data_IF_765207642514
#
_entry.id   IF_765207642514
#
_cell.length_a   1.000
_cell.length_b   1.000
_cell.length_c   1.000
_cell.angle_alpha   90.00
_cell.angle_beta   90.00
_cell.angle_gamma   90.00
#
_symmetry.space_group_name_H-M   'P 1'
#
loop_
_entity.id
_entity.type
_entity.pdbx_description
1 polymer ?
#
# COMPACT_ATOMS: atom_id res chain seq x y z
N UNK A 1 19.08 -10.22 35.59
CA UNK A 1 18.14 -10.16 34.27
C UNK A 1 18.32 -9.91 33.25
N UNK A 2 18.22 -10.43 31.82
CA UNK A 2 17.98 -9.47 30.91
C UNK A 2 16.85 -8.44 31.03
N UNK A 3 17.50 -7.67 30.48
CA UNK A 3 16.64 -6.28 30.28
C UNK A 3 15.50 -6.68 29.38
N UNK A 4 14.92 -5.87 29.19
CA UNK A 4 13.33 -6.03 28.79
C UNK A 4 13.16 -4.95 27.41
N UNK A 5 14.83 -4.08 27.17
CA UNK A 5 14.82 -3.17 25.89
C UNK A 5 14.76 -3.63 24.81
N UNK A 6 15.08 -5.33 24.73
CA UNK A 6 15.63 -6.07 23.52
C UNK A 6 14.12 -6.05 22.21
N UNK A 7 14.44 -5.75 20.97
CA UNK A 7 13.60 -6.08 20.10
C UNK A 7 13.06 -7.80 20.62
N UNK A 8 12.24 -7.72 19.44
CA UNK A 8 11.69 -9.72 19.22
C UNK A 8 12.22 -9.32 18.10
N UNK A 9 13.38 -10.22 17.44
CA UNK A 9 13.48 -10.35 16.50
C UNK A 9 13.62 -11.60 15.71
N UNK A 10 13.07 -11.30 14.38
CA UNK A 10 12.87 -13.10 13.46
C UNK A 10 14.01 -12.38 12.38
N UNK A 11 14.52 -13.75 12.32
CA UNK A 11 15.78 -13.26 11.01
C UNK A 11 15.32 -13.88 9.44
N UNK A 12 14.27 -15.02 9.55
CA UNK A 12 14.13 -15.75 8.08
C UNK A 12 12.89 -15.26 8.15
N UNK A 13 12.28 -14.80 8.18
CA UNK A 13 10.52 -14.52 8.22
C UNK A 13 9.92 -15.02 9.57
N UNK A 14 8.43 -14.76 9.13
CA UNK A 14 7.26 -14.92 10.48
C UNK A 14 5.93 -15.48 9.63
N UNK A 15 5.28 -15.91 9.89
CA UNK A 15 3.52 -16.89 9.50
C UNK A 15 3.15 -16.76 10.63
N UNK A 16 1.96 -16.43 10.19
CA UNK A 16 0.89 -16.11 11.17
C UNK A 16 -0.36 -16.55 10.46
N UNK A 17 -0.76 -17.85 10.94
CA UNK A 17 -1.59 -18.59 10.10
C UNK A 17 -0.87 -19.20 8.97
N UNK A 18 -1.77 -19.69 7.56
CA UNK A 18 -1.29 -20.01 6.27
C UNK A 18 -0.78 -19.19 6.21
N UNK A 19 -1.81 -18.03 6.22
CA UNK A 19 -1.17 -16.83 5.18
C UNK A 19 -2.07 -15.33 5.35
N UNK A 20 -1.90 -15.08 7.13
CA UNK A 20 -3.01 -13.98 7.58
C UNK A 20 -1.66 -13.01 7.08
N UNK A 21 -0.32 -13.14 8.09
CA UNK A 21 0.70 -12.76 7.88
C UNK A 21 1.91 -13.49 7.21
N UNK A 22 2.58 -12.60 6.62
CA UNK A 22 3.83 -13.86 5.94
C UNK A 22 4.96 -12.60 6.02
N UNK A 23 5.76 -12.55 6.23
CA UNK A 23 6.62 -12.02 6.38
C UNK A 23 8.20 -12.72 5.57
N UNK A 24 8.60 -12.92 4.14
CA UNK A 24 9.79 -13.59 3.82
C UNK A 24 11.07 -12.52 4.03
N UNK A 25 11.61 -12.41 5.03
CA UNK A 25 12.95 -11.67 5.34
C UNK A 25 14.05 -11.48 4.43
N UNK A 26 14.16 -12.74 4.16
CA UNK A 26 15.44 -13.11 2.94
C UNK A 26 15.34 -12.25 1.69
N UNK A 27 13.56 -11.91 0.97
CA UNK A 27 13.19 -11.01 0.39
C UNK A 27 12.98 -9.71 0.66
N UNK A 28 13.14 -9.62 1.71
CA UNK A 28 11.98 -8.23 1.95
C UNK A 28 10.41 -8.23 1.96
N UNK A 29 9.96 -8.85 1.99
CA UNK A 29 8.27 -8.80 1.30
C UNK A 29 7.58 -9.17 2.09
N UNK A 30 6.37 -9.25 2.20
CA UNK A 30 5.36 -8.81 3.09
C UNK A 30 4.14 -9.18 2.58
N UNK A 31 3.41 -9.94 2.90
CA UNK A 31 2.14 -10.05 2.37
C UNK A 31 0.73 -10.41 3.26
N UNK A 32 -0.27 -9.65 3.32
CA UNK A 32 -1.00 -9.61 4.01
C UNK A 32 -2.32 -10.89 3.17
N UNK A 33 -2.93 -12.09 3.48
CA UNK A 33 -3.51 -12.87 2.91
C UNK A 33 -2.88 -13.64 1.72
N UNK A 34 -1.49 -13.82 1.73
CA UNK A 34 -1.02 -14.28 0.73
C UNK A 34 0.44 -15.15 1.39
N UNK A 35 0.34 -16.13 0.37
CA UNK A 35 1.59 -16.86 1.11
C UNK A 35 3.22 -16.73 0.39
N UNK A 36 2.68 -16.19 -0.79
CA UNK A 36 4.03 -15.50 -1.55
C UNK A 36 3.73 -13.79 -2.39
N UNK A 37 4.19 -13.71 -0.70
CA UNK A 37 4.17 -12.01 -1.75
C UNK A 37 5.19 -11.58 -2.72
N UNK A 38 4.73 -10.71 -3.66
CA UNK A 38 5.49 -10.38 -4.80
C UNK A 38 5.80 -9.03 -4.96
N UNK A 39 5.50 -8.37 -3.79
CA UNK A 39 6.15 -7.50 -3.81
C UNK A 39 6.25 -6.77 -2.06
N UNK A 40 6.90 -5.42 -1.89
CA UNK A 40 7.41 -5.31 -0.64
C UNK A 40 6.57 -5.33 0.36
N UNK A 41 5.28 -5.09 0.24
CA UNK A 41 3.73 -5.33 0.47
C UNK A 41 2.79 -5.72 -0.52
N UNK A 42 2.22 -7.44 0.32
CA UNK A 42 1.66 -7.29 -1.10
C UNK A 42 0.31 -7.96 -0.47
N UNK A 43 -0.94 -7.56 -0.58
CA UNK A 43 -2.57 -7.55 0.13
C UNK A 43 -3.35 -8.40 -0.95
N UNK A 44 -4.16 -9.09 -0.47
CA UNK A 44 -4.48 -9.99 -1.58
C UNK A 44 -6.43 -9.48 -1.42
N UNK A 45 -6.36 -9.05 -0.12
CA UNK A 45 -7.82 -8.40 -0.46
C UNK A 45 -8.02 -6.99 -0.16
N UNK A 46 -8.38 -6.05 0.80
CA UNK A 46 -9.27 -4.95 0.76
C UNK A 46 -7.98 -4.44 2.27
N UNK A 47 -7.15 -3.08 1.97
CA UNK A 47 -6.46 -2.52 2.67
C UNK A 47 -7.50 -1.35 3.07
N UNK A 48 -7.30 -0.72 4.11
CA UNK A 48 -8.07 0.63 4.86
C UNK A 48 -6.90 1.10 5.42
N UNK A 49 -7.13 2.59 4.82
CA UNK A 49 -6.41 3.75 5.39
C UNK A 49 -6.24 4.65 6.29
N UNK A 50 -6.89 5.01 7.59
CA UNK A 50 -7.79 5.68 8.44
C UNK A 50 -7.24 6.97 8.34
N UNK A 51 -5.85 7.05 8.07
CA UNK A 51 -5.62 8.73 8.44
C UNK A 51 -5.23 9.02 6.28
N UNK A 52 -3.76 9.30 6.40
CA UNK A 52 -3.31 9.66 5.05
C UNK A 52 -2.35 8.49 4.51
N UNK A 53 -2.78 8.36 3.06
CA UNK A 53 -1.90 7.26 2.30
C UNK A 53 -0.93 8.55 1.65
N UNK A 54 0.26 8.50 2.06
CA UNK A 54 1.36 9.04 1.38
C UNK A 54 2.35 8.11 0.60
N UNK A 55 2.12 8.63 -1.15
CA UNK A 55 2.85 7.99 -1.55
C UNK A 55 3.64 8.57 -2.69
N UNK A 56 4.97 8.59 -3.07
CA UNK A 56 5.21 9.11 -4.20
C UNK A 56 4.77 9.01 -6.02
N UNK A 57 4.32 7.34 -5.87
CA UNK A 57 3.32 7.36 -6.84
C UNK A 57 2.65 6.63 -6.45
N UNK A 58 1.42 6.65 -7.48
CA UNK A 58 0.37 5.93 -7.28
C UNK A 58 -0.18 4.62 -8.62
N UNK A 59 -0.42 3.67 -8.94
CA UNK A 59 -0.40 3.10 -9.57
C UNK A 59 -1.90 2.46 -9.67
N UNK A 60 -3.11 2.40 -10.13
CA UNK A 60 -3.99 1.74 -9.92
C UNK A 60 -4.81 1.05 -11.37
N UNK A 61 -3.92 -0.58 -11.48
CA UNK A 61 -3.91 -1.40 -12.07
C UNK A 61 -2.45 -1.04 -13.15
N UNK A 62 -1.92 -1.00 -12.41
CA UNK A 62 -0.68 -0.38 -12.87
C UNK A 62 0.79 -0.21 -11.53
N UNK A 63 2.00 -1.28 -12.15
CA UNK A 63 2.93 -1.25 -11.05
C UNK A 63 3.60 -0.80 -11.22
N UNK A 64 4.54 -0.57 -12.30
CA UNK A 64 4.65 0.44 -12.67
C UNK A 64 4.25 2.10 -13.38
N UNK A 65 4.08 3.12 -13.02
CA UNK A 65 3.10 4.15 -12.98
C UNK A 65 4.34 5.09 -14.09
N UNK A 66 4.07 5.49 -15.18
CA UNK A 66 4.49 6.46 -16.02
C UNK A 66 3.97 7.55 -14.88
N UNK A 67 3.38 8.24 -14.44
CA UNK A 67 3.36 9.26 -13.81
C UNK A 67 2.91 9.24 -12.55
N UNK A 68 2.84 10.64 -11.58
CA UNK A 68 2.95 10.51 -10.25
C UNK A 68 1.73 9.50 -9.51
N UNK A 69 0.30 9.87 -10.67
CA UNK A 69 -1.00 8.90 -10.39
C UNK A 69 -0.85 8.59 -11.64
N UNK A 70 -1.11 6.46 -11.86
CA UNK A 70 -1.39 6.19 -13.15
C UNK A 70 -2.35 5.36 -12.96
N UNK A 71 -3.57 6.06 -13.42
CA UNK A 71 -4.90 5.08 -13.80
C UNK A 71 -4.87 3.92 -15.10
N UNK A 72 -4.67 3.21 -14.66
CA UNK A 72 -4.60 1.92 -15.86
C UNK A 72 -6.47 1.26 -15.52
N UNK A 73 -7.37 2.26 -15.52
CA UNK A 73 -8.32 2.03 -15.20
C UNK A 73 -9.47 3.05 -14.83
N UNK A 74 -11.24 2.46 -15.11
CA UNK A 74 -11.89 3.48 -15.35
C UNK A 74 -11.87 4.55 -14.01
N UNK A 75 -11.98 6.23 -13.95
CA UNK A 75 -12.24 6.50 -13.08
C UNK A 75 -13.50 7.16 -12.91
N UNK A 76 -13.72 6.96 -11.28
CA UNK A 76 -15.19 7.73 -11.17
C UNK A 76 -15.22 8.58 -9.89
N UNK A 77 -15.11 9.88 -10.28
CA UNK A 77 -15.18 11.13 -9.03
C UNK A 77 -16.25 11.34 -8.60
N UNK A 78 -17.23 11.18 -7.35
CA UNK A 78 -18.51 11.13 -7.30
C UNK A 78 -18.62 12.47 -6.69
N UNK A 79 -17.49 13.01 -5.96
CA UNK A 79 -17.85 14.31 -5.67
C UNK A 79 -16.75 15.26 -6.28
N UNK A 80 -16.96 16.43 -6.39
CA UNK A 80 -15.88 17.42 -7.06
C UNK A 80 -14.79 16.94 -7.13
N UNK A 81 -14.37 17.03 -8.28
CA UNK A 81 -12.98 16.89 -8.08
C UNK A 81 -12.16 18.07 -7.37
N UNK A 82 -12.61 19.09 -8.14
CA UNK A 82 -12.06 20.23 -7.56
C UNK A 82 -12.77 21.30 -6.70
N UNK A 83 -12.39 21.24 -5.47
CA UNK A 83 -13.67 22.40 -4.21
C UNK A 83 -13.19 23.14 -4.10
N UNK A 84 -11.88 23.98 -4.88
CA UNK A 84 -11.41 25.02 -3.99
C UNK A 84 -12.36 26.29 -5.20
N UNK A 85 -11.47 27.52 -5.47
CA UNK A 85 -11.65 28.41 -6.40
C UNK A 85 -12.07 28.09 -7.85
N UNK A 86 -12.99 27.18 -8.14
CA UNK A 86 -13.15 26.63 -9.37
C UNK A 86 -13.65 27.87 -10.06
N UNK A 87 -13.98 28.26 -9.72
CA UNK A 87 -14.87 29.52 -10.65
C UNK A 87 -13.49 30.13 -11.14
N UNK A 88 -12.72 30.43 -10.79
CA UNK A 88 -11.35 30.78 -11.20
C UNK A 88 -10.47 30.85 -12.13
N UNK A 89 -11.49 30.77 -13.35
CA UNK A 89 -10.84 30.15 -14.66
C UNK A 89 -10.86 28.77 -15.05
N UNK A 90 -11.73 28.33 -13.98
CA UNK A 90 -11.70 27.14 -13.94
C UNK A 90 -11.82 26.22 -15.29
N UNK A 91 -13.20 27.30 -15.20
CA UNK A 91 -14.04 26.58 -16.61
C UNK A 91 -13.25 27.39 -17.68
N UNK A 92 -12.45 27.56 -17.90
CA UNK A 92 -11.81 28.12 -18.78
C UNK A 92 -11.52 27.52 -19.55
#
# INVERSE_FOLDING_TARGET
>A
MATVNKKFAVEKGLEVGDDALVVDADNNKTGIGKTDPKYGLDVATTANFDGVLAANQVGIGSTQPGKDIDFNKDVIIRKKLFDGNEGAGANN
#
